data_IF_536001105011
#
_entry.id   IF_536001105011
#
_cell.length_a   1.000
_cell.length_b   1.000
_cell.length_c   1.000
_cell.angle_alpha   90.00
_cell.angle_beta   90.00
_cell.angle_gamma   90.00
#
_symmetry.space_group_name_H-M   'P 1'
#
loop_
_entity.id
_entity.type
_entity.pdbx_description
1 polymer ?
#
# COMPACT_ATOMS: atom_id res chain seq x y z
N UNK A 1 -7.59 14.30 -4.20
CA UNK A 1 -6.47 13.71 -4.73
C UNK A 1 -6.26 13.04 -5.50
N UNK A 2 -5.28 14.37 -6.48
CA UNK A 2 -4.96 14.10 -8.03
C UNK A 2 -3.87 12.68 -7.95
N UNK A 3 -5.06 11.62 -8.67
CA UNK A 3 -3.62 10.67 -9.32
C UNK A 3 -3.22 11.13 -10.21
N UNK A 4 -1.77 11.33 -10.01
CA UNK A 4 -1.18 11.57 -11.28
C UNK A 4 -0.99 10.70 -11.88
N UNK A 5 -1.60 11.13 -13.00
CA UNK A 5 -1.79 10.09 -14.26
C UNK A 5 0.05 10.09 -14.80
N UNK A 6 0.11 8.94 -15.09
CA UNK A 6 1.67 8.52 -15.76
C UNK A 6 1.45 8.84 -16.94
N UNK A 7 1.76 9.85 -17.73
CA UNK A 7 1.85 10.28 -19.15
C UNK A 7 2.94 9.11 -20.08
N UNK A 8 2.71 8.50 -20.93
CA UNK A 8 2.86 7.45 -21.61
C UNK A 8 4.85 7.99 -22.21
N UNK A 9 5.29 9.18 -22.24
CA UNK A 9 6.73 9.73 -22.45
C UNK A 9 6.71 9.64 -20.83
N UNK A 10 6.61 10.38 -19.71
CA UNK A 10 7.31 9.96 -18.96
C UNK A 10 7.66 8.42 -18.13
N UNK A 11 6.58 7.58 -18.48
CA UNK A 11 6.77 6.13 -18.16
C UNK A 11 7.91 5.43 -18.65
N UNK A 12 7.83 5.62 -20.48
CA UNK A 12 8.99 5.76 -21.33
C UNK A 12 10.31 5.89 -20.83
N UNK A 13 10.60 7.29 -19.91
CA UNK A 13 12.16 7.87 -20.03
C UNK A 13 12.21 6.67 -18.36
N UNK A 14 11.59 6.52 -17.65
CA UNK A 14 11.37 5.44 -16.37
C UNK A 14 12.18 4.60 -16.68
N UNK A 15 11.34 3.71 -17.62
CA UNK A 15 11.61 2.25 -18.21
C UNK A 15 12.66 2.23 -18.57
N UNK A 16 13.24 2.97 -19.35
CA UNK A 16 14.59 3.15 -19.87
C UNK A 16 15.78 3.53 -18.80
N UNK A 17 15.55 4.30 -18.34
CA UNK A 17 16.89 4.58 -17.30
C UNK A 17 16.63 3.61 -16.72
N UNK A 18 15.43 2.44 -16.13
CA UNK A 18 15.50 1.37 -14.83
C UNK A 18 16.83 -0.22 -16.34
N UNK A 19 16.34 -0.09 -17.32
CA UNK A 19 16.42 -0.92 -17.88
C UNK A 19 18.60 -0.45 -18.06
N UNK A 20 18.64 0.62 -18.17
CA UNK A 20 20.67 0.88 -18.41
C UNK A 20 21.05 0.87 -17.01
N UNK A 21 20.35 1.18 -16.18
CA UNK A 21 20.77 0.77 -14.73
C UNK A 21 21.40 -0.71 -14.38
N UNK A 22 20.46 -1.82 -15.21
CA UNK A 22 20.75 -2.74 -15.03
C UNK A 22 22.54 -3.44 -14.89
N UNK A 23 22.38 -4.41 -13.72
CA UNK A 23 21.84 -5.38 -12.79
C UNK A 23 21.56 -4.33 -11.20
N UNK A 24 22.30 -3.12 -11.31
CA UNK A 24 21.84 -1.99 -10.35
C UNK A 24 20.61 -1.90 -10.28
N UNK A 25 20.10 -0.91 -9.13
CA UNK A 25 18.74 -0.75 -8.83
C UNK A 25 19.34 0.89 -9.57
N UNK A 26 18.19 1.58 -10.39
CA UNK A 26 17.69 2.57 -11.20
C UNK A 26 17.24 3.17 -9.86
N UNK A 27 17.55 4.51 -9.69
CA UNK A 27 16.74 5.57 -9.11
C UNK A 27 16.96 7.28 -9.31
N UNK A 28 15.29 7.80 -8.88
CA UNK A 28 15.35 9.21 -9.23
C UNK A 28 14.01 9.55 -8.89
N UNK A 29 13.91 11.01 -9.32
CA UNK A 29 12.42 11.28 -8.52
C UNK A 29 11.51 12.04 -10.37
N UNK A 30 10.20 11.61 -9.61
CA UNK A 30 9.42 12.41 -10.85
C UNK A 30 9.02 14.07 -10.16
N UNK A 31 9.20 15.20 -10.54
CA UNK A 31 9.07 16.47 -9.70
C UNK A 31 7.91 17.18 -10.88
N UNK A 32 7.08 17.77 -10.51
CA UNK A 32 6.18 18.75 -10.95
C UNK A 32 6.65 20.17 -11.61
N UNK A 33 7.23 20.57 -12.33
CA UNK A 33 7.59 21.68 -12.74
C UNK A 33 6.92 23.03 -12.95
N UNK A 34 5.44 22.94 -12.19
CA UNK A 34 4.57 24.13 -11.76
C UNK A 34 3.49 24.11 -13.71
N UNK A 35 3.91 22.69 -14.26
CA UNK A 35 3.12 22.41 -15.41
C UNK A 35 2.85 20.88 -16.11
N UNK A 36 4.04 20.35 -15.77
CA UNK A 36 3.93 18.85 -16.00
C UNK A 36 4.94 18.29 -15.14
N UNK A 37 4.79 16.65 -14.95
CA UNK A 37 6.03 16.15 -14.62
C UNK A 37 7.02 15.54 -15.29
N UNK A 38 8.41 15.73 -14.93
CA UNK A 38 9.08 15.37 -15.28
C UNK A 38 10.17 14.36 -14.44
N UNK A 39 10.69 13.22 -15.28
CA UNK A 39 11.45 12.23 -14.52
C UNK A 39 13.00 12.49 -14.48
N UNK A 40 13.82 12.91 -13.85
CA UNK A 40 14.84 13.37 -12.97
C UNK A 40 15.75 11.81 -12.43
N UNK A 41 16.80 11.43 -13.49
CA UNK A 41 17.54 10.59 -13.12
C UNK A 41 18.45 10.55 -12.53
N UNK A 42 18.47 9.79 -10.89
CA UNK A 42 19.58 9.75 -10.17
C UNK A 42 20.58 8.77 -10.19
N UNK A 43 21.92 9.18 -9.22
CA UNK A 43 22.81 8.35 -9.65
C UNK A 43 22.48 7.41 -8.37
N UNK A 44 22.70 6.16 -8.37
CA UNK A 44 22.75 4.86 -7.06
C UNK A 44 23.81 5.42 -6.80
N UNK A 45 24.45 5.83 -5.36
CA UNK A 45 25.53 5.81 -4.52
C UNK A 45 25.89 4.58 -3.47
N UNK A 46 24.26 3.45 -3.90
CA UNK A 46 24.89 2.38 -2.58
C UNK A 46 26.10 1.72 -2.42
N UNK A 47 26.30 1.38 -1.61
CA UNK A 47 27.57 0.52 -1.22
C UNK A 47 27.58 -0.82 -1.93
N UNK A 48 26.17 -1.29 -2.37
CA UNK A 48 26.05 -2.34 -2.58
C UNK A 48 24.75 -2.33 -3.45
N UNK A 49 24.87 -1.27 -5.07
CA UNK A 49 23.55 -1.01 -5.91
C UNK A 49 23.15 -2.04 -6.74
N UNK A 50 23.21 -3.54 -6.62
CA UNK A 50 22.56 -4.33 -6.94
C UNK A 50 20.95 -4.48 -6.05
N UNK A 51 21.61 -4.70 -4.78
CA UNK A 51 20.54 -4.92 -3.55
C UNK A 51 19.63 -3.62 -2.88
N UNK A 52 20.11 -2.39 -3.11
CA UNK A 52 19.98 -0.92 -2.22
C UNK A 52 20.37 0.32 -3.49
N UNK A 53 19.52 1.10 -3.30
CA UNK A 53 19.55 2.51 -3.53
C UNK A 53 20.09 3.18 -2.65
N UNK A 54 20.91 4.54 -2.74
CA UNK A 54 21.24 5.48 -2.20
C UNK A 54 20.96 6.14 -3.27
N UNK A 55 20.57 7.71 -3.17
CA UNK A 55 21.21 9.15 -3.77
C UNK A 55 21.28 9.74 -2.72
N UNK A 56 22.36 10.67 -3.47
CA UNK A 56 23.17 12.01 -2.58
C UNK A 56 22.35 12.63 -2.35
N UNK A 57 21.91 13.88 -1.43
CA UNK A 57 21.37 15.04 -1.11
C UNK A 57 21.14 15.93 -1.78
N UNK A 58 22.73 15.94 -2.19
CA UNK A 58 22.71 17.47 -3.47
C UNK A 58 21.91 16.94 -4.74
N UNK A 59 21.41 15.64 -5.34
CA UNK A 59 20.50 15.51 -6.04
C UNK A 59 18.98 15.68 -5.74
N UNK A 60 18.48 15.57 -4.70
CA UNK A 60 17.51 15.37 -4.22
C UNK A 60 17.12 17.38 -4.01
N UNK A 61 18.29 18.05 -3.28
CA UNK A 61 18.29 19.58 -3.62
C UNK A 61 18.23 20.03 -4.67
N UNK A 62 18.27 19.51 -5.58
CA UNK A 62 18.37 19.83 -7.17
C UNK A 62 17.00 19.51 -7.50
N UNK A 63 16.96 18.52 -7.86
CA UNK A 63 15.20 17.88 -7.66
C UNK A 63 14.45 19.11 -7.25
N UNK A 64 14.08 19.67 -5.69
CA UNK A 64 13.64 20.34 -5.05
C UNK A 64 13.83 21.76 -5.99
N UNK A 65 15.01 22.23 -6.27
CA UNK A 65 15.43 23.51 -7.20
C UNK A 65 14.36 23.13 -8.31
N UNK A 66 13.79 22.41 -9.00
CA UNK A 66 13.54 22.07 -10.10
C UNK A 66 11.64 22.04 -10.11
N UNK A 67 11.21 21.51 -8.98
CA UNK A 67 9.75 22.01 -8.54
C UNK A 67 9.51 21.19 -7.65
N UNK A 68 8.22 20.48 -7.43
CA UNK A 68 7.61 19.79 -6.12
C UNK A 68 7.94 18.44 -6.93
N UNK A 69 8.82 17.44 -5.40
CA UNK A 69 8.84 16.47 -5.93
C UNK A 69 7.84 15.42 -5.18
N UNK A 70 7.32 14.69 -6.71
CA UNK A 70 5.91 13.82 -6.30
C UNK A 70 5.75 12.24 -5.76
N UNK A 71 7.40 11.96 -6.11
CA UNK A 71 7.16 10.54 -5.92
C UNK A 71 9.17 10.37 -6.13
N UNK A 72 9.88 9.27 -5.49
CA UNK A 72 10.78 8.65 -5.52
C UNK A 72 10.10 7.24 -6.17
N UNK A 73 11.35 7.59 -7.18
CA UNK A 73 11.38 6.23 -8.60
C UNK A 73 12.83 5.27 -8.08
N UNK A 74 12.62 3.94 -8.12
CA UNK A 74 13.77 3.48 -7.74
C UNK A 74 13.13 1.68 -8.32
N UNK A 75 13.88 0.63 -9.07
CA UNK A 75 14.02 -0.62 -9.55
C UNK A 75 14.42 -1.34 -8.30
N UNK A 76 13.76 -2.59 -8.88
CA UNK A 76 13.96 -3.91 -8.23
C UNK A 76 14.39 -5.04 -10.16
N UNK A 77 15.47 -4.99 -10.50
CA UNK A 77 15.32 -5.67 -11.46
C UNK A 77 16.01 -7.12 -11.38
N UNK A 78 15.27 -7.67 -12.40
CA UNK A 78 15.87 -8.96 -12.38
C UNK A 78 17.31 -9.44 -12.14
N UNK A 79 17.84 -10.88 -11.56
CA UNK A 79 19.09 -11.30 -11.74
C UNK A 79 18.97 -12.35 -12.30
N UNK A 80 20.23 -12.85 -12.36
CA UNK A 80 20.43 -14.27 -12.90
C UNK A 80 19.88 -15.57 -12.37
N UNK A 81 19.96 -14.90 -11.00
CA UNK A 81 19.38 -16.23 -9.69
C UNK A 81 17.70 -16.06 -9.29
N UNK A 82 17.36 -14.32 -9.32
CA UNK A 82 15.72 -14.24 -8.67
C UNK A 82 15.60 -12.93 -9.35
N UNK A 83 14.32 -13.30 -9.25
CA UNK A 83 13.36 -11.90 -9.91
C UNK A 83 13.02 -10.80 -8.91
N UNK A 84 13.05 -9.71 -9.38
CA UNK A 84 12.62 -8.66 -8.63
C UNK A 84 11.41 -8.94 -8.06
N UNK A 85 11.46 -8.25 -6.80
CA UNK A 85 10.17 -8.04 -5.72
C UNK A 85 9.47 -7.15 -6.21
N UNK A 86 7.97 -7.71 -6.92
CA UNK A 86 7.10 -6.75 -6.72
C UNK A 86 6.42 -5.88 -5.83
N UNK A 87 7.30 -5.75 -4.66
CA UNK A 87 6.52 -5.05 -3.52
C UNK A 87 8.16 -3.90 -2.35
N UNK A 88 7.28 -3.28 -1.99
CA UNK A 88 8.39 -2.11 -1.24
C UNK A 88 8.97 -3.60 -0.07
N UNK A 89 9.97 -3.37 -0.14
CA UNK A 89 10.70 -4.05 1.06
C UNK A 89 10.62 -2.85 2.81
N UNK A 90 11.68 -3.68 3.59
CA UNK A 90 11.17 -2.91 4.93
C UNK A 90 11.99 -1.63 4.65
N UNK A 91 12.92 -1.82 4.31
CA UNK A 91 14.01 -0.91 4.22
C UNK A 91 13.41 0.56 3.39
N UNK A 92 12.41 -0.04 2.28
CA UNK A 92 11.79 1.10 0.68
C UNK A 92 10.66 1.50 2.16
N UNK A 93 9.84 1.09 2.88
CA UNK A 93 8.75 1.59 3.48
C UNK A 93 9.15 2.07 4.08
N UNK A 94 10.64 2.70 5.15
CA UNK A 94 11.34 2.86 6.40
C UNK A 94 11.58 4.16 5.28
N UNK A 95 12.07 3.99 4.50
CA UNK A 95 12.57 5.40 3.61
C UNK A 95 11.12 6.15 2.85
N UNK A 96 10.03 5.67 2.51
CA UNK A 96 8.99 5.99 1.83
C UNK A 96 8.28 6.97 3.25
N UNK A 97 8.18 6.52 4.74
CA UNK A 97 7.85 7.06 5.32
C UNK A 97 8.27 8.40 6.27
N UNK A 98 9.66 8.25 6.15
CA UNK A 98 10.52 9.31 6.52
C UNK A 98 10.65 10.62 5.32
N UNK A 99 10.70 10.15 4.32
CA UNK A 99 10.79 11.48 3.07
C UNK A 99 9.46 11.54 2.61
N UNK A 100 8.19 11.06 3.27
CA UNK A 100 6.98 11.65 3.09
C UNK A 100 6.88 11.78 1.70
N UNK A 101 7.08 10.81 0.88
CA UNK A 101 7.39 11.10 -0.79
C UNK A 101 6.35 9.55 -1.11
N UNK A 102 5.45 9.63 -2.27
CA UNK A 102 5.36 8.35 -3.10
C UNK A 102 6.27 7.36 -3.62
N UNK A 103 6.16 6.24 -3.32
CA UNK A 103 7.01 5.83 -4.17
C UNK A 103 6.59 5.06 -5.50
N UNK A 104 7.36 4.82 -6.51
CA UNK A 104 7.41 4.24 -7.82
C UNK A 104 8.03 3.14 -7.84
N UNK A 105 7.72 1.79 -7.87
CA UNK A 105 8.74 0.80 -8.04
C UNK A 105 8.69 0.13 -9.57
N UNK A 106 9.69 0.27 -10.49
CA UNK A 106 9.97 -0.62 -11.59
C UNK A 106 10.16 -1.89 -11.63
N UNK A 107 9.60 -2.94 -12.15
CA UNK A 107 9.67 -4.71 -11.50
C UNK A 107 8.96 -4.88 -12.63
N UNK A 108 9.74 -5.82 -13.22
CA UNK A 108 8.91 -6.48 -14.40
C UNK A 108 8.69 -6.06 -15.77
N UNK A 109 9.15 -4.72 -16.02
CA UNK A 109 9.14 -3.55 -17.22
C UNK A 109 7.70 -2.71 -16.83
N UNK A 110 7.33 -2.88 -15.83
CA UNK A 110 6.13 -2.14 -15.07
C UNK A 110 6.59 -1.41 -14.55
N UNK A 111 5.39 0.17 -13.85
CA UNK A 111 5.59 0.58 -12.94
C UNK A 111 4.82 0.51 -12.05
N UNK A 112 5.01 0.31 -10.29
CA UNK A 112 3.78 0.13 -9.74
C UNK A 112 3.81 1.11 -8.60
N UNK A 113 2.97 1.62 -8.25
CA UNK A 113 2.66 3.34 -7.95
C UNK A 113 2.25 2.81 -6.20
N UNK A 114 3.07 2.86 -5.13
CA UNK A 114 2.95 3.36 -3.70
C UNK A 114 2.87 4.20 -3.17
N UNK A 115 1.58 4.62 -3.10
CA UNK A 115 1.24 6.15 -2.09
C UNK A 115 1.75 6.09 -0.39
N UNK A 116 1.98 7.20 -0.17
CA UNK A 116 2.84 7.59 1.13
C UNK A 116 1.68 7.34 2.11
N UNK A 117 1.42 6.49 3.01
CA UNK A 117 0.81 6.07 3.91
C UNK A 117 1.56 6.05 5.05
N UNK A 118 0.95 6.08 6.62
CA UNK A 118 1.32 6.10 7.69
C UNK A 118 1.42 4.34 8.09
N UNK A 119 2.52 4.11 8.42
CA UNK A 119 3.23 2.55 9.26
C UNK A 119 1.50 2.28 9.72
N UNK A 120 1.25 1.26 9.13
CA UNK A 120 -0.17 0.59 9.54
C UNK A 120 -0.90 0.53 10.74
N UNK A 121 0.32 0.38 11.87
CA UNK A 121 0.42 0.23 13.16
C UNK A 121 0.70 1.76 13.98
N UNK A 122 -0.25 1.57 14.91
CA UNK A 122 -0.25 3.05 15.91
C UNK A 122 -0.94 4.04 15.40
N UNK A 123 -1.41 4.04 14.39
CA UNK A 123 -2.38 5.40 13.43
C UNK A 123 -3.79 5.96 14.68
N UNK A 124 -3.56 7.07 14.46
CA UNK A 124 -4.31 7.41 15.52
C UNK A 124 -5.77 7.32 15.14
N UNK A 125 -6.81 6.96 15.27
CA UNK A 125 -8.58 6.87 14.84
C UNK A 125 -8.78 8.39 14.07
N UNK A 126 -9.62 8.19 13.10
CA UNK A 126 -10.18 9.27 12.20
C UNK A 126 -10.87 9.06 11.64
N UNK A 127 -11.97 9.60 11.65
CA UNK A 127 -13.19 9.38 10.87
C UNK A 127 -12.91 9.38 9.47
N UNK A 128 -13.19 8.55 8.47
CA UNK A 128 -12.80 9.14 7.00
C UNK A 128 -11.80 8.97 6.73
N UNK A 129 -10.71 9.15 7.11
CA UNK A 129 -9.49 9.19 6.89
C UNK A 129 -8.02 8.11 7.59
N UNK A 130 -8.24 8.02 8.27
CA UNK A 130 -7.21 7.02 9.08
C UNK A 130 -8.52 5.64 10.25
N UNK A 131 -9.40 4.97 9.60
CA UNK A 131 -10.20 3.98 10.17
C UNK A 131 -9.89 2.72 9.96
N UNK A 132 -10.67 2.05 10.24
CA UNK A 132 -10.68 0.38 9.60
C UNK A 132 -11.34 -0.24 8.43
N UNK A 133 -11.41 0.98 7.75
CA UNK A 133 -11.74 0.82 6.12
C UNK A 133 -10.37 1.36 5.99
N UNK A 134 -10.01 2.81 5.84
CA UNK A 134 -9.14 3.19 5.74
C UNK A 134 -7.35 2.29 5.18
N UNK A 135 -7.42 1.54 6.42
CA UNK A 135 -6.11 0.56 7.08
C UNK A 135 -6.38 -0.43 5.87
N UNK A 136 -8.15 -0.83 5.52
CA UNK A 136 -8.08 -2.24 4.99
C UNK A 136 -8.00 -1.60 3.03
N UNK A 137 -8.13 -0.46 2.80
CA UNK A 137 -7.70 -0.09 1.56
C UNK A 137 -5.95 0.50 1.10
N UNK A 138 -5.26 0.61 2.33
CA UNK A 138 -3.99 1.08 2.44
C UNK A 138 -3.27 -0.52 2.65
N UNK A 139 -3.56 -1.38 3.21
CA UNK A 139 -3.39 -2.84 3.16
C UNK A 139 -3.24 -3.32 1.42
N UNK A 140 -4.79 -3.40 0.80
CA UNK A 140 -4.47 -3.76 -0.50
C UNK A 140 -3.46 -3.00 -1.72
N UNK A 141 -3.48 -1.88 -1.05
CA UNK A 141 -2.73 -0.83 -2.18
C UNK A 141 -1.54 -1.51 -2.08
N UNK A 142 -0.24 -1.27 -0.92
CA UNK A 142 0.50 -2.40 -0.63
C UNK A 142 0.87 -3.64 -1.35
N UNK A 143 -0.14 -4.56 -1.41
CA UNK A 143 -0.59 -5.74 -1.68
C UNK A 143 -0.52 -5.42 -3.13
N UNK A 144 -0.86 -4.79 -4.09
CA UNK A 144 -0.89 -4.56 -5.38
C UNK A 144 -2.07 -3.96 -6.11
N UNK A 145 -3.04 -3.79 -5.18
CA UNK A 145 -4.48 -3.45 -5.62
C UNK A 145 -4.86 -2.25 -4.41
N UNK A 146 -5.18 -1.08 -6.03
CA UNK A 146 -5.32 0.07 -5.02
C UNK A 146 -6.69 0.42 -5.39
N UNK A 147 -7.37 0.30 -4.42
CA UNK A 147 -9.19 0.89 -4.69
C UNK A 147 -9.12 2.02 -4.28
N UNK A 148 -10.45 2.75 -4.91
CA UNK A 148 -10.80 4.21 -4.75
C UNK A 148 -11.33 4.74 -3.37
N UNK A 149 -10.92 5.45 -2.72
CA UNK A 149 -11.16 6.23 -1.59
C UNK A 149 -12.48 7.04 -1.83
N UNK A 150 -13.66 6.63 -2.95
CA UNK A 150 -14.49 7.72 -3.08
C UNK A 150 -15.75 7.75 -2.27
N UNK A 151 -15.81 7.27 -1.41
CA UNK A 151 -16.97 7.20 -0.59
C UNK A 151 -16.74 7.56 1.40
N UNK A 152 -17.46 8.86 1.17
CA UNK A 152 -17.48 9.76 2.51
C UNK A 152 -19.04 9.44 3.16
N UNK A 153 -18.63 9.06 4.51
CA UNK A 153 -19.96 8.54 5.08
C UNK A 153 -19.97 8.89 6.84
N UNK A 154 -21.11 9.17 7.38
CA UNK A 154 -21.02 10.23 8.36
C UNK A 154 -20.83 8.52 9.53
N UNK A 155 -20.29 9.22 10.72
CA UNK A 155 -19.64 7.92 11.73
C UNK A 155 -20.65 6.73 12.14
N UNK A 156 -22.52 7.40 11.82
CA UNK A 156 -23.23 6.36 12.41
C UNK A 156 -23.70 5.68 10.74
N UNK A 157 -22.86 5.80 9.97
CA UNK A 157 -23.68 4.90 8.91
C UNK A 157 -24.37 3.68 8.68
N UNK A 158 -24.18 2.55 9.84
CA UNK A 158 -24.31 1.82 9.87
C UNK A 158 -25.68 1.36 10.53
N UNK A 159 -26.30 2.61 10.60
CA UNK A 159 -27.96 2.78 11.18
C UNK A 159 -28.75 2.81 10.02
N UNK A 160 -27.55 2.92 9.07
CA UNK A 160 -29.15 3.07 8.00
C UNK A 160 -28.56 2.27 6.11
N UNK A 161 -27.45 1.72 6.79
CA UNK A 161 -26.97 1.10 4.99
C UNK A 161 -25.90 0.01 5.47
N UNK A 162 -25.60 -0.76 4.50
CA UNK A 162 -24.66 -1.69 5.00
C UNK A 162 -23.61 -1.35 3.51
N UNK A 163 -22.86 -0.21 3.95
CA UNK A 163 -21.81 0.26 2.90
C UNK A 163 -20.89 -0.48 3.04
N UNK A 164 -20.04 -1.21 3.78
CA UNK A 164 -18.78 -2.40 3.60
C UNK A 164 -19.33 -3.31 2.44
N UNK A 165 -20.34 -4.19 2.29
CA UNK A 165 -20.41 -5.07 1.88
C UNK A 165 -20.97 -4.85 0.69
N UNK A 166 -21.46 -3.31 0.56
CA UNK A 166 -21.59 -3.04 -1.25
C UNK A 166 -20.47 -2.41 -1.74
N UNK A 167 -19.58 -2.11 -0.77
CA UNK A 167 -18.21 -1.88 -1.24
C UNK A 167 -17.43 -2.86 -1.54
N UNK A 168 -17.59 -3.69 -0.98
CA UNK A 168 -16.40 -5.17 -1.24
C UNK A 168 -17.08 -5.57 -2.34
N UNK A 169 -18.58 -5.54 -2.68
CA UNK A 169 -18.63 -6.09 -3.58
C UNK A 169 -18.38 -5.68 -5.17
N UNK A 170 -18.81 -4.23 -5.23
CA UNK A 170 -18.29 -2.99 -6.09
C UNK A 170 -17.01 -3.08 -6.73
N UNK A 171 -15.81 -3.71 -5.35
CA UNK A 171 -14.63 -4.19 -5.73
C UNK A 171 -13.80 -5.32 -6.51
N UNK A 172 -15.04 -5.84 -6.23
CA UNK A 172 -15.34 -7.56 -6.89
C UNK A 172 -14.70 -8.50 -5.54
N UNK A 173 -15.01 -8.34 -4.56
CA UNK A 173 -14.75 -9.05 -3.40
C UNK A 173 -16.10 -10.04 -3.65
N UNK A 174 -15.93 -11.64 -2.67
CA UNK A 174 -16.79 -12.73 -2.90
C UNK A 174 -16.95 -12.72 -1.21
N UNK A 175 -17.90 -13.38 -0.92
CA UNK A 175 -18.10 -13.96 1.03
C UNK A 175 -17.45 -15.42 -0.21
N UNK A 176 -16.76 -15.95 1.63
CA UNK A 176 -16.62 -17.00 2.03
C UNK A 176 -17.65 -18.23 2.38
N UNK A 177 -17.47 -18.83 1.83
CA UNK A 177 -18.43 -20.24 2.43
C UNK A 177 -17.84 -20.95 3.68
N UNK A 178 -19.14 -20.87 4.73
CA UNK A 178 -18.22 -21.26 6.28
C UNK A 178 -17.01 -22.36 5.83
N UNK A 179 -17.13 -23.26 5.08
CA UNK A 179 -16.14 -24.38 4.94
C UNK A 179 -14.58 -23.84 3.98
N UNK A 180 -14.74 -22.73 3.68
CA UNK A 180 -13.82 -22.08 3.27
C UNK A 180 -12.13 -21.66 3.95
N UNK A 181 -11.34 -22.28 3.81
CA UNK A 181 -10.08 -21.87 4.74
C UNK A 181 -9.71 -20.02 4.49
N UNK A 182 -9.72 -19.27 5.52
CA UNK A 182 -9.39 -18.04 5.99
C UNK A 182 -7.70 -18.08 5.65
N UNK A 183 -7.69 -16.99 4.41
CA UNK A 183 -5.80 -16.56 4.19
C UNK A 183 -5.53 -15.25 4.29
N UNK A 184 -4.08 -15.31 4.17
CA UNK A 184 -3.63 -13.64 4.05
C UNK A 184 -4.23 -12.72 3.45
N UNK A 185 -4.59 -11.54 3.59
CA UNK A 185 -5.16 -11.01 3.25
C UNK A 185 -6.79 -11.11 2.90
N UNK A 186 -7.54 -12.09 3.32
CA UNK A 186 -8.71 -11.78 3.56
C UNK A 186 -9.20 -10.70 4.37
N UNK A 187 -10.61 -10.18 4.16
CA UNK A 187 -11.16 -8.91 5.08
C UNK A 187 -12.28 -9.55 5.97
N UNK A 188 -12.05 -10.06 7.38
CA UNK A 188 -12.88 -10.03 8.13
C UNK A 188 -13.78 -8.87 8.63
N UNK A 189 -14.84 -9.08 8.36
CA UNK A 189 -16.46 -8.03 8.74
C UNK A 189 -16.51 -8.64 9.88
N UNK A 190 -16.91 -7.94 10.14
CA UNK A 190 -17.34 -7.50 12.49
C UNK A 190 -18.64 -6.94 12.47
N UNK A 191 -19.84 -7.36 13.03
CA UNK A 191 -20.58 -6.52 13.36
C UNK A 191 -20.45 -6.01 14.86
N UNK A 192 -20.73 -5.26 15.92
CA UNK A 192 -20.80 -4.78 16.95
C UNK A 192 -21.61 -4.30 17.40
N UNK A 193 -22.70 -4.25 17.99
CA UNK A 193 -24.13 -3.18 18.52
C UNK A 193 -25.08 -2.87 17.11
N UNK A 194 -24.74 -3.34 15.68
CA UNK A 194 -25.26 -2.88 14.88
C UNK A 194 -26.36 -3.74 14.27
N UNK A 195 -27.00 -3.60 13.36
CA UNK A 195 -27.98 -4.54 12.33
C UNK A 195 -26.99 -4.74 11.02
N UNK A 196 -26.19 -4.42 10.73
CA UNK A 196 -24.98 -4.72 9.68
C UNK A 196 -23.75 -4.96 10.23
N UNK A 197 -22.28 -5.37 9.41
CA UNK A 197 -21.05 -5.19 9.79
C UNK A 197 -20.98 -4.08 9.68
N UNK A 198 -20.70 -3.00 10.79
CA UNK A 198 -20.02 -2.28 11.08
C UNK A 198 -18.79 -1.85 11.68
N UNK A 199 -17.54 -2.83 11.27
CA UNK A 199 -16.06 -2.84 11.31
C UNK A 199 -15.60 -3.89 10.35
N UNK A 200 -14.39 -3.61 10.13
CA UNK A 200 -13.29 -4.46 9.28
C UNK A 200 -11.98 -4.76 9.99
N UNK A 201 -11.33 -5.67 9.46
CA UNK A 201 -10.19 -6.19 9.56
C UNK A 201 -9.64 -7.21 8.55
N UNK A 202 -7.82 -7.50 8.34
CA UNK A 202 -7.35 -7.39 7.38
C UNK A 202 -6.80 -9.31 8.02
N UNK A 203 -6.93 -9.98 7.54
CA UNK A 203 -6.20 -11.41 8.27
C UNK A 203 -4.73 -11.53 7.62
N UNK A 204 -4.27 -11.73 8.85
CA UNK A 204 -2.70 -11.77 8.61
C UNK A 204 -1.98 -12.95 8.94
N UNK A 205 -2.76 -14.22 8.78
CA UNK A 205 -2.44 -15.30 9.13
C UNK A 205 -2.06 -15.56 10.39
N UNK A 206 -1.60 -16.90 11.17
CA UNK A 206 -1.79 -17.19 11.94
C UNK A 206 -2.64 -16.91 13.37
N UNK A 207 -3.58 -16.59 12.91
CA UNK A 207 -4.88 -16.24 13.70
C UNK A 207 -4.86 -14.42 14.25
N UNK A 208 -3.99 -13.83 13.63
CA UNK A 208 -4.62 -12.92 13.59
C UNK A 208 -5.17 -12.12 12.62
N UNK A 209 -5.17 -10.53 13.24
CA UNK A 209 -5.99 -9.59 12.61
C UNK A 209 -5.20 -8.49 12.56
N UNK A 210 -5.04 -7.16 11.16
CA UNK A 210 -5.46 -5.99 11.61
C UNK A 210 -6.45 -5.48 11.71
N UNK A 211 -6.64 -4.49 12.57
CA UNK A 211 -7.60 -3.63 12.24
C UNK A 211 -7.60 -2.20 13.31
N UNK A 212 -8.36 -1.30 12.97
CA UNK A 212 -8.25 -0.31 13.56
C UNK A 212 -9.83 0.77 14.35
N UNK A 213 -10.09 0.41 15.55
CA UNK A 213 -11.04 -0.06 16.07
C UNK A 213 -11.31 2.27 16.25
N UNK A 214 -12.11 2.28 17.10
CA UNK A 214 -13.04 3.73 17.20
C UNK A 214 -12.14 4.00 18.79
N UNK A 215 -11.52 5.49 18.90
CA UNK A 215 -10.80 5.55 20.24
C UNK A 215 -9.57 4.83 20.61
N UNK A 216 -9.13 4.20 19.52
CA UNK A 216 -8.15 3.28 19.89
C UNK A 216 -6.65 3.14 18.59
N UNK A 217 -5.60 3.05 18.93
CA UNK A 217 -4.89 2.74 18.07
C UNK A 217 -4.67 1.83 16.93
N UNK A 218 -4.55 1.77 15.74
CA UNK A 218 -4.69 0.40 14.77
C UNK A 218 -3.35 -0.29 15.51
N UNK A 219 -4.25 -1.69 15.66
CA UNK A 219 -3.50 -2.99 16.04
C UNK A 219 -3.60 -4.13 15.32
N UNK A 220 -2.11 -5.05 15.39
CA UNK A 220 -2.11 -6.32 15.13
C UNK A 220 -2.92 -7.08 16.21
N UNK A 221 -3.89 -7.46 16.45
CA UNK A 221 -4.55 -8.57 17.59
C UNK A 221 -4.87 -10.39 17.12
N UNK A 222 -4.90 -11.03 18.05
CA UNK A 222 -5.40 -12.59 18.03
C UNK A 222 -6.44 -12.62 17.36
N UNK A 223 -6.86 -13.15 16.19
CA UNK A 223 -8.29 -13.39 15.84
C UNK A 223 -9.08 -14.61 16.58
N UNK A 224 -9.58 -14.15 17.72
CA UNK A 224 -10.37 -15.34 18.82
C UNK A 224 -11.00 -14.55 19.49
N UNK A 225 -11.62 -15.43 20.26
CA UNK A 225 -12.68 -14.52 21.50
C UNK A 225 -13.48 -13.50 20.79
N UNK A 226 -13.47 -12.86 21.23
CA UNK A 226 -14.78 -11.62 20.98
C UNK A 226 -14.82 -10.73 19.35
N UNK A 227 -12.96 -11.33 18.44
CA UNK A 227 -13.29 -10.82 16.85
C UNK A 227 -13.72 -11.63 16.38
N UNK A 228 -13.84 -13.27 16.78
CA UNK A 228 -14.14 -14.50 16.18
C UNK A 228 -15.73 -14.48 16.55
N UNK A 229 -15.71 -14.35 17.57
CA UNK A 229 -16.99 -14.78 17.71
C UNK A 229 -18.50 -13.09 17.30
N UNK A 230 -17.67 -12.20 16.94
CA UNK A 230 -18.48 -11.08 16.11
C UNK A 230 -18.26 -11.05 15.23
N UNK A 231 -17.46 -12.00 14.46
CA UNK A 231 -17.40 -11.94 12.35
C UNK A 231 -19.07 -11.60 11.86
N UNK A 232 -19.01 -11.43 11.14
CA UNK A 232 -20.36 -11.41 10.77
C UNK A 232 -20.14 -12.56 9.12
N UNK A 233 -18.94 -11.83 8.72
CA UNK A 233 -18.42 -12.33 7.48
C UNK A 233 -17.25 -12.68 6.94
N UNK A 234 -16.33 -13.31 5.98
CA UNK A 234 -15.50 -13.44 5.55
C UNK A 234 -15.15 -12.81 4.06
N UNK A 235 -14.48 -12.32 3.13
CA UNK A 235 -14.16 -11.60 2.17
C UNK A 235 -13.15 -11.87 1.76
N UNK A 236 -13.07 -12.45 0.15
CA UNK A 236 -11.97 -12.74 -0.69
C UNK A 236 -11.89 -11.65 -1.92
N UNK A 237 -11.06 -11.10 -2.33
CA UNK A 237 -10.94 -10.32 -3.75
C UNK A 237 -10.94 -11.48 -4.75
N UNK A 238 -11.50 -11.58 -5.69
CA UNK A 238 -11.38 -11.73 -6.60
C UNK A 238 -10.21 -12.41 -7.36
N UNK A 239 -9.42 -11.61 -7.48
CA UNK A 239 -7.93 -11.51 -8.34
C UNK A 239 -6.91 -11.67 -6.95
N UNK A 240 -7.17 -12.00 -5.74
CA UNK A 240 -6.40 -12.53 -4.55
C UNK A 240 -4.62 -13.13 -4.90
N UNK A 241 -5.06 -14.21 -5.75
CA UNK A 241 -3.98 -14.92 -6.67
C UNK A 241 -2.57 -13.78 -7.13
N UNK A 242 -3.20 -12.36 -7.46
CA UNK A 242 -2.43 -11.68 -7.89
C UNK A 242 -1.82 -10.66 -7.10
N UNK A 243 -1.98 -11.06 -6.09
CA UNK A 243 -1.61 -9.79 -4.92
C UNK A 243 -0.66 -10.67 -4.24
N UNK A 244 0.49 -9.29 -3.71
CA UNK A 244 1.36 -10.21 -2.60
C UNK A 244 1.51 -9.18 -1.35
N UNK A 245 1.33 -9.87 -0.16
CA UNK A 245 1.14 -9.26 1.13
C UNK A 245 2.16 -8.95 1.90
N UNK A 246 3.77 -9.46 1.41
CA UNK A 246 4.59 -9.28 1.89
C UNK A 246 4.94 -7.63 2.62
N UNK A 247 4.60 -6.49 1.43
CA UNK A 247 4.69 -5.29 1.87
C UNK A 247 3.70 -5.29 3.09
N UNK A 248 2.68 -5.59 3.57
CA UNK A 248 1.98 -5.92 4.37
C UNK A 248 2.63 -6.05 5.54
N UNK A 249 3.32 -6.70 5.87
CA UNK A 249 3.95 -8.01 6.73
C UNK A 249 5.25 -6.88 7.08
N UNK A 250 5.78 -6.40 5.80
CA UNK A 250 7.21 -5.52 6.14
C UNK A 250 7.25 -4.17 6.73
N UNK A 251 5.57 -3.66 6.32
CA UNK A 251 5.30 -2.33 7.32
C UNK A 251 4.93 -3.34 8.89
N UNK A 252 4.23 -4.11 9.14
CA UNK A 252 4.39 -4.47 10.54
C UNK A 252 5.48 -4.52 11.51
N UNK A 253 6.81 -4.98 10.63
CA UNK A 253 8.30 -5.42 11.16
C UNK A 253 8.82 -3.93 11.21
N UNK A 254 8.54 -2.87 10.46
CA UNK A 254 9.38 -1.74 11.11
C UNK A 254 9.65 -0.86 11.99
N UNK A 255 10.58 -0.43 12.60
CA UNK A 255 11.35 0.03 13.63
C UNK A 255 10.60 1.44 13.58
N UNK A 256 10.11 1.25 15.37
CA UNK A 256 9.18 2.41 15.73
C UNK A 256 10.09 3.32 16.50
#
# INVERSE_FOLDING_TARGET
MFIFMIDNKLKQEILVHAEQCKPQESCGFVVFDGKKNRYIPCENVAADPIRYFEIAPEEFIAAEEIGHIVALVHSHPDSAEEKGLPYLSTADRECQVRLNLDFWLVVGGEIKQFRNIPPLLGRQFENNKQDCRNILLDCYMLAGADFPDDVEYPFNWFEQKNLYEDNLLRFGFYKLMQEDDIQLGDVVMIQVGANVANHGGIYLGNQTILHHSQDRLSARVPYGGFWLNNTHSVWRFKDWYKLNFTAVLNDLQMSR
#
